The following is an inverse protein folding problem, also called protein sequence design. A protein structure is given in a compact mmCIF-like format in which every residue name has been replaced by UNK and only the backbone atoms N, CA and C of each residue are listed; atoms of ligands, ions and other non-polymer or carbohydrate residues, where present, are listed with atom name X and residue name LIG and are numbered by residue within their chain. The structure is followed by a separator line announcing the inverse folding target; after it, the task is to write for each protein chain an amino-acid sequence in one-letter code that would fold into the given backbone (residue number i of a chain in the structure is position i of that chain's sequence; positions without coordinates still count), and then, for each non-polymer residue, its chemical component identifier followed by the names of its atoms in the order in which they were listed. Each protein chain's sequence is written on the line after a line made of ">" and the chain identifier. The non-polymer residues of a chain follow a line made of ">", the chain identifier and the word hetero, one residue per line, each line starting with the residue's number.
data_IF_040340894071
#
_entry.id   IF_040340894071
#
_cell.length_a   1.000
_cell.length_b   1.000
_cell.length_c   1.000
_cell.angle_alpha   90.00
_cell.angle_beta   90.00
_cell.angle_gamma   90.00
#
_symmetry.space_group_name_H-M   'P 1'
#
loop_
_entity.id
_entity.type
_entity.pdbx_description
1 polymer ?
#
# COMPACT_ATOMS: atom_id res chain seq x y z
N UNK A 1 -16.91 -1.05 -14.35
CA UNK A 1 -15.70 -1.57 -13.47
C UNK A 1 -15.33 -0.42 -12.40
N UNK A 2 -15.41 -0.79 -10.95
CA UNK A 2 -15.19 0.32 -10.33
C UNK A 2 -13.31 0.60 -10.30
N UNK A 3 -12.73 1.55 -10.32
CA UNK A 3 -11.39 1.21 -9.80
C UNK A 3 -11.25 2.30 -8.81
N UNK A 4 -10.10 1.78 -7.59
CA UNK A 4 -9.54 1.71 -6.30
C UNK A 4 -8.12 1.83 -6.21
N UNK A 5 -7.74 3.07 -6.38
CA UNK A 5 -6.24 3.05 -5.70
C UNK A 5 -5.82 2.95 -4.38
N UNK A 6 -4.87 1.51 -4.28
CA UNK A 6 -4.98 1.30 -3.09
C UNK A 6 -3.61 2.22 -2.29
N UNK A 7 -3.21 3.01 -2.84
CA UNK A 7 -2.47 4.00 -2.10
C UNK A 7 -1.99 5.46 -2.99
N UNK A 8 -2.83 6.38 -1.87
CA UNK A 8 -1.87 7.93 -2.30
C UNK A 8 -1.69 8.44 -1.15
N UNK A 9 -1.15 9.62 -1.37
CA UNK A 9 -0.77 10.30 0.06
C UNK A 9 -1.29 11.67 -0.36
N UNK A 10 -1.50 12.63 0.93
CA UNK A 10 -1.84 13.66 1.19
C UNK A 10 -1.19 14.22 2.10
N UNK A 11 -0.35 15.60 2.13
CA UNK A 11 0.17 16.55 2.82
C UNK A 11 -0.20 17.80 2.69
N UNK A 12 0.32 18.57 3.70
CA UNK A 12 0.23 19.94 3.56
C UNK A 12 1.68 20.73 3.80
N UNK A 13 2.40 20.04 4.60
CA UNK A 13 3.43 20.61 5.23
C UNK A 13 4.54 19.65 5.37
N UNK A 14 5.77 20.04 5.85
CA UNK A 14 7.13 19.02 6.09
C UNK A 14 7.74 18.58 5.09
N UNK A 15 8.87 18.14 4.51
CA UNK A 15 9.90 18.00 3.71
C UNK A 15 9.46 16.89 2.58
N UNK A 16 8.99 16.55 2.04
CA UNK A 16 8.82 15.33 1.30
C UNK A 16 9.63 14.61 0.57
N UNK A 17 9.79 13.22 0.64
CA UNK A 17 11.12 12.48 0.50
C UNK A 17 11.21 12.76 -1.25
N UNK A 18 12.60 12.30 -1.43
CA UNK A 18 13.18 13.50 -3.02
C UNK A 18 12.45 12.61 -4.20
N UNK A 19 11.91 11.36 -4.12
CA UNK A 19 10.88 10.11 -5.32
C UNK A 19 9.72 11.17 -5.26
N UNK A 20 9.06 11.63 -4.28
CA UNK A 20 7.56 12.43 -4.28
C UNK A 20 7.95 13.87 -4.70
N UNK A 21 6.14 14.21 -5.46
CA UNK A 21 6.75 15.79 -5.48
C UNK A 21 6.53 16.42 -4.48
N UNK A 22 7.13 17.56 -4.70
CA UNK A 22 7.62 18.15 -3.28
C UNK A 22 7.00 19.63 -3.10
N UNK A 23 5.60 19.84 -3.64
CA UNK A 23 4.56 20.59 -2.92
C UNK A 23 3.56 19.70 -2.83
N UNK A 24 2.95 20.74 -1.53
CA UNK A 24 1.97 19.86 -1.06
C UNK A 24 0.97 19.85 -1.90
N UNK A 25 0.19 18.35 -1.33
CA UNK A 25 -1.05 17.82 -2.54
C UNK A 25 -2.06 17.49 -1.26
N UNK A 26 -3.02 18.50 -1.85
CA UNK A 26 -4.25 18.70 -0.92
C UNK A 26 -5.57 17.46 -2.07
N UNK A 27 -6.83 17.22 -0.64
CA UNK A 27 -7.52 15.63 -1.43
C UNK A 27 -8.51 16.72 -2.22
N UNK A 28 -8.48 18.10 -2.52
CA UNK A 28 -9.43 18.88 -3.74
C UNK A 28 -8.28 18.16 -4.89
N UNK A 29 -6.94 18.63 -4.72
CA UNK A 29 -6.56 18.03 -5.93
C UNK A 29 -6.09 16.69 -6.68
N UNK A 30 -6.49 16.06 -5.37
CA UNK A 30 -6.54 14.46 -5.72
C UNK A 30 -7.87 14.05 -5.93
N UNK A 31 -8.70 14.86 -6.03
CA UNK A 31 -10.31 14.18 -6.48
C UNK A 31 -10.43 14.57 -7.70
N UNK A 32 -9.89 16.02 -8.58
CA UNK A 32 -9.50 16.49 -9.50
C UNK A 32 -8.84 15.91 -10.42
N UNK A 33 -7.72 15.13 -9.46
CA UNK A 33 -6.78 14.39 -10.97
C UNK A 33 -7.28 13.01 -10.91
N UNK A 34 -8.55 12.25 -10.08
CA UNK A 34 -9.15 11.06 -9.86
C UNK A 34 -10.27 11.34 -11.21
N UNK A 35 -10.84 12.33 -10.90
CA UNK A 35 -12.13 12.37 -11.69
C UNK A 35 -11.18 12.25 -13.12
N UNK A 36 -10.52 13.12 -13.64
CA UNK A 36 -9.68 13.25 -14.96
C UNK A 36 -9.04 12.03 -15.06
N UNK A 37 -8.97 11.16 -13.99
CA UNK A 37 -8.02 9.92 -14.38
C UNK A 37 -9.14 8.79 -14.72
N UNK A 38 -10.60 9.02 -13.99
CA UNK A 38 -11.77 7.47 -14.13
C UNK A 38 -11.74 6.91 -13.16
N UNK A 39 -10.92 6.84 -11.58
CA UNK A 39 -10.47 6.46 -10.46
C UNK A 39 -11.36 7.19 -9.51
N UNK A 40 -12.53 5.71 -9.11
CA UNK A 40 -13.71 6.58 -8.56
C UNK A 40 -13.13 6.39 -6.61
N UNK A 41 -12.43 5.69 -5.93
CA UNK A 41 -11.89 6.02 -4.49
C UNK A 41 -10.30 5.42 -4.60
N UNK A 42 -9.52 5.96 -3.46
CA UNK A 42 -8.48 5.75 -3.26
C UNK A 42 -8.11 5.59 -1.20
N UNK A 43 -7.25 4.88 -0.81
CA UNK A 43 -6.54 4.61 -0.14
C UNK A 43 -5.78 5.84 0.15
N UNK A 44 -6.35 6.61 1.44
CA UNK A 44 -4.91 7.68 2.20
C UNK A 44 -3.91 6.58 2.67
N UNK A 45 -2.71 6.94 2.58
CA UNK A 45 -1.54 6.49 3.42
C UNK A 45 -0.85 7.54 4.06
N UNK A 46 -1.22 8.27 5.31
CA UNK A 46 -0.99 9.19 5.59
C UNK A 46 0.43 9.40 5.54
N UNK A 47 1.49 10.46 5.66
CA UNK A 47 2.89 10.31 5.62
C UNK A 47 3.54 10.94 6.77
N UNK A 48 4.76 10.03 6.56
CA UNK A 48 6.00 10.50 7.74
C UNK A 48 6.30 11.80 7.95
N UNK A 49 6.59 12.91 7.34
CA UNK A 49 7.17 13.86 6.82
C UNK A 49 6.01 15.19 7.82
N UNK A 50 4.68 14.76 7.56
CA UNK A 50 3.65 15.99 7.79
C UNK A 50 3.30 14.98 9.11
N UNK A 51 3.48 15.58 10.37
CA UNK A 51 2.99 14.77 11.65
C UNK A 51 1.44 14.92 12.32
N UNK A 52 0.51 15.87 11.08
CA UNK A 52 -0.40 15.83 11.06
C UNK A 52 -1.18 15.14 10.05
N UNK A 53 -0.66 14.32 9.33
CA UNK A 53 -1.39 13.34 8.10
C UNK A 53 -2.15 12.63 8.43
N UNK A 54 -2.23 11.94 9.63
CA UNK A 54 -3.79 11.36 9.91
C UNK A 54 -4.65 12.24 9.97
N UNK A 55 -5.00 13.38 10.65
CA UNK A 55 -5.73 13.79 10.85
C UNK A 55 -6.24 14.91 9.65
N UNK A 56 -5.56 15.14 8.67
CA UNK A 56 -5.57 15.60 7.40
C UNK A 56 -6.58 14.47 6.63
N UNK A 57 -5.89 13.07 6.41
CA UNK A 57 -6.91 12.09 6.29
C UNK A 57 -8.13 11.90 6.34
N UNK A 58 -8.00 12.12 7.88
CA UNK A 58 -9.59 12.07 8.53
C UNK A 58 -10.40 13.19 8.06
N UNK A 59 -9.69 14.53 8.12
CA UNK A 59 -10.48 15.38 7.32
C UNK A 59 -11.31 15.23 5.98
N UNK A 60 -10.54 14.87 5.13
CA UNK A 60 -10.52 14.15 3.63
C UNK A 60 -11.92 13.16 3.74
N UNK A 61 -11.70 11.83 4.59
CA UNK A 61 -12.74 11.38 4.50
C UNK A 61 -13.88 11.94 4.88
N UNK A 62 -13.96 12.73 6.52
CA UNK A 62 -15.36 13.48 6.55
C UNK A 62 -16.03 14.45 5.20
N UNK A 63 -15.17 14.99 4.47
CA UNK A 63 -15.43 15.70 3.21
C UNK A 63 -15.74 15.00 2.03
N UNK A 64 -14.71 14.00 1.52
CA UNK A 64 -15.59 13.03 0.44
C UNK A 64 -15.10 11.31 1.10
N UNK A 65 -16.20 10.96 2.21
CA UNK A 65 -16.64 9.70 2.49
C UNK A 65 -16.87 8.46 1.55
N UNK A 66 -17.48 8.94 0.22
CA UNK A 66 -17.83 7.52 -0.81
C UNK A 66 -16.75 7.52 -1.60
N UNK A 67 -14.98 8.66 -1.43
CA UNK A 67 -13.77 8.83 -2.24
C UNK A 67 -12.75 8.18 -1.63
N UNK A 68 -13.12 8.58 -0.40
CA UNK A 68 -11.35 8.02 0.19
C UNK A 68 -11.44 7.23 1.70
N UNK A 69 -10.52 6.60 1.51
CA UNK A 69 -10.75 5.46 3.06
C UNK A 69 -8.84 5.39 3.31
N UNK A 70 -8.44 5.31 4.68
CA UNK A 70 -7.39 5.41 5.44
C UNK A 70 -6.65 4.28 6.01
N UNK A 71 -5.11 4.18 5.67
CA UNK A 71 -4.23 2.82 6.15
C UNK A 71 -3.32 4.02 6.51
N UNK A 72 -3.49 4.39 8.18
CA UNK A 72 -2.84 5.04 8.86
C UNK A 72 -1.49 4.65 9.79
N UNK A 73 -1.32 5.77 10.34
CA UNK A 73 0.09 4.90 11.34
C UNK A 73 -0.31 5.73 12.72
N UNK A 74 0.83 5.37 13.84
CA UNK A 74 1.34 6.02 14.98
C UNK A 74 2.80 5.52 15.41
N UNK A 75 3.28 6.18 16.45
CA UNK A 75 4.77 5.77 16.93
C UNK A 75 4.41 4.54 17.62
N UNK A 76 5.25 3.79 16.70
CA UNK A 76 5.49 2.11 17.39
C UNK A 76 5.75 2.27 19.02
N UNK A 77 6.26 2.94 19.50
CA UNK A 77 7.06 3.47 21.23
C UNK A 77 6.17 4.26 21.66
N UNK A 78 5.18 4.53 21.06
CA UNK A 78 3.67 5.08 21.77
C UNK A 78 3.00 4.15 22.76
N UNK A 79 3.12 4.36 24.15
CA UNK A 79 2.65 3.39 25.58
C UNK A 79 1.03 2.99 24.63
N UNK A 80 0.57 3.88 25.02
CA UNK A 80 -0.84 3.97 24.36
C UNK A 80 -1.08 3.15 23.00
N UNK A 81 -0.21 2.22 22.60
CA UNK A 81 -0.24 1.47 21.12
C UNK A 81 -1.09 0.80 20.65
N UNK A 82 -1.30 -0.12 22.34
CA UNK A 82 -2.29 -1.66 22.44
C UNK A 82 -3.57 -0.84 22.08
N UNK A 83 -3.78 0.35 22.97
CA UNK A 83 -5.58 0.85 23.08
C UNK A 83 -5.76 1.53 21.67
N UNK A 84 -4.58 2.37 21.11
CA UNK A 84 -4.86 2.60 19.96
C UNK A 84 -4.99 1.50 18.96
N UNK A 85 -4.38 0.46 18.59
CA UNK A 85 -5.16 -0.77 17.80
C UNK A 85 -5.93 -0.86 18.38
N UNK A 86 -6.65 -1.22 19.57
CA UNK A 86 -7.87 -1.75 19.31
C UNK A 86 -8.99 -0.84 19.08
N UNK A 87 -8.98 0.53 19.11
CA UNK A 87 -10.17 0.73 18.63
C UNK A 87 -9.54 1.76 17.48
N UNK A 88 -8.56 1.31 16.99
CA UNK A 88 -8.18 1.37 15.22
C UNK A 88 -9.23 2.30 14.46
N UNK A 89 -10.53 1.31 14.19
CA UNK A 89 -11.71 1.15 13.39
C UNK A 89 -12.75 2.41 14.29
N UNK A 90 -12.82 2.89 15.22
CA UNK A 90 -13.74 3.95 15.39
C UNK A 90 -13.44 4.79 15.05
N UNK A 91 -12.73 5.28 14.47
CA UNK A 91 -12.62 6.53 13.69
C UNK A 91 -12.92 6.59 12.66
N UNK A 92 -14.17 6.92 11.62
CA UNK A 92 -14.42 6.89 10.66
C UNK A 92 -13.35 6.99 9.44
N UNK A 93 -13.32 5.84 8.56
CA UNK A 93 -12.48 5.78 7.10
C UNK A 93 -11.31 5.14 7.91
N UNK A 94 -10.75 4.79 9.00
CA UNK A 94 -9.74 3.69 9.58
C UNK A 94 -9.80 2.67 9.21
N UNK A 95 -9.30 2.22 7.93
CA UNK A 95 -9.56 0.63 7.81
C UNK A 95 -8.30 -0.11 8.14
N UNK A 96 -6.96 0.41 7.99
CA UNK A 96 -6.00 -0.41 9.18
C UNK A 96 -4.57 0.43 9.21
N UNK A 97 -3.33 -0.04 9.26
CA UNK A 97 -2.53 0.25 9.48
C UNK A 97 -1.42 -0.11 8.71
N UNK A 98 -0.50 1.21 8.70
CA UNK A 98 0.98 0.90 7.59
C UNK A 98 2.14 1.76 8.35
N UNK A 99 3.31 0.45 8.09
CA UNK A 99 4.76 1.33 8.94
C UNK A 99 5.20 0.83 7.93
N UNK A 100 6.56 1.31 7.98
CA UNK A 100 7.51 1.48 7.00
C UNK A 100 9.20 1.05 7.80
N UNK A 101 9.48 0.38 7.52
CA UNK A 101 10.55 -0.23 8.31
C UNK A 101 11.85 -0.29 7.89
N UNK A 102 12.10 -0.15 6.23
CA UNK A 102 13.59 0.44 5.74
C UNK A 102 14.10 1.34 6.29
N UNK A 103 13.70 2.12 6.92
CA UNK A 103 14.74 3.17 8.26
C UNK A 103 15.04 2.61 9.05
N UNK A 104 17.16 2.88 8.90
CA UNK A 104 17.80 2.37 9.99
C UNK A 104 17.39 2.15 11.20
N UNK A 105 17.14 3.71 11.96
CA UNK A 105 16.51 3.16 13.39
C UNK A 105 15.41 1.95 13.61
N UNK A 106 14.83 1.73 12.40
CA UNK A 106 13.50 0.86 13.02
C UNK A 106 13.96 -0.53 12.50
N UNK A 107 14.63 -0.85 11.60
CA UNK A 107 14.57 -2.09 11.38
C UNK A 107 14.97 -3.27 12.44
N UNK A 108 15.17 -3.27 13.25
CA UNK A 108 15.89 -3.38 14.51
C UNK A 108 14.44 -4.25 15.43
N UNK A 109 13.41 -3.53 15.38
CA UNK A 109 12.50 -3.22 15.61
C UNK A 109 11.53 -4.68 14.75
N UNK A 110 11.84 -5.06 13.73
CA UNK A 110 11.37 -6.34 13.16
C UNK A 110 11.78 -7.75 13.83
N UNK A 111 12.64 -7.73 14.38
CA UNK A 111 13.80 -8.95 15.14
C UNK A 111 14.06 -8.83 16.50
N UNK A 112 13.86 -7.64 17.26
CA UNK A 112 14.19 -7.50 18.63
C UNK A 112 13.06 -8.29 19.75
N UNK A 113 11.92 -8.37 19.01
CA UNK A 113 11.11 -8.29 19.85
C UNK A 113 10.25 -7.58 20.02
N UNK A 114 10.67 -5.65 19.96
CA UNK A 114 9.90 -4.74 20.16
C UNK A 114 8.31 -5.07 19.92
N UNK A 115 8.02 -5.38 18.75
CA UNK A 115 6.76 -5.51 18.22
C UNK A 115 5.95 -6.53 18.49
N UNK A 116 6.15 -7.45 19.50
CA UNK A 116 5.67 -8.77 19.86
C UNK A 116 4.06 -8.13 20.34
N UNK A 117 3.73 -7.41 20.58
CA UNK A 117 2.69 -6.71 21.20
C UNK A 117 1.70 -6.93 20.05
N UNK A 118 2.28 -6.19 18.77
CA UNK A 118 1.72 -5.21 17.31
C UNK A 118 0.90 -6.57 17.35
N UNK A 119 1.38 -7.65 16.13
CA UNK A 119 0.45 -8.72 15.91
C UNK A 119 -0.27 -9.18 16.09
N UNK A 120 -0.59 -9.51 17.66
CA UNK A 120 -1.77 -10.32 18.45
C UNK A 120 -2.85 -9.28 18.23
N UNK A 121 -2.00 -7.70 18.35
CA UNK A 121 -3.28 -6.55 19.24
C UNK A 121 -4.31 -6.66 17.53
N UNK A 122 -3.38 -6.43 16.41
CA UNK A 122 -3.44 -6.30 15.27
C UNK A 122 -4.69 -7.22 14.50
N UNK A 123 -4.07 -8.48 15.14
CA UNK A 123 -5.18 -10.03 14.71
C UNK A 123 -6.23 -9.78 15.54
N UNK A 124 -6.68 -9.86 16.98
CA UNK A 124 -7.79 -9.47 17.63
C UNK A 124 -8.72 -8.56 17.25
N UNK A 125 -8.06 -7.08 17.02
CA UNK A 125 -8.92 -6.10 16.80
C UNK A 125 -9.51 -5.86 14.89
N UNK A 126 -9.11 -7.34 14.33
CA UNK A 126 -9.46 -7.46 12.70
C UNK A 126 -8.63 -6.26 11.92
N UNK A 127 -7.86 -5.34 12.59
CA UNK A 127 -6.80 -4.19 11.73
C UNK A 127 -5.59 -4.78 10.55
N UNK A 128 -6.20 -4.81 9.55
CA UNK A 128 -5.01 -5.09 9.03
C UNK A 128 -3.76 -4.68 8.72
N UNK A 129 -2.57 -4.57 8.36
CA UNK A 129 -1.04 -4.19 8.94
C UNK A 129 -0.41 -4.31 7.31
N UNK A 130 -0.31 -3.15 6.49
CA UNK A 130 0.15 -3.08 5.40
C UNK A 130 2.17 -2.20 5.89
N UNK A 131 2.85 -2.89 5.41
CA UNK A 131 4.56 -3.61 5.50
C UNK A 131 5.41 -2.59 4.23
N UNK A 132 6.12 -1.82 4.55
CA UNK A 132 6.98 -1.51 3.76
C UNK A 132 8.17 -1.77 4.55
N UNK A 133 8.59 -3.37 4.58
CA UNK A 133 9.89 -4.20 4.86
C UNK A 133 10.51 -4.89 3.49
N UNK A 134 10.46 -4.40 2.34
CA UNK A 134 11.04 -5.84 1.92
C UNK A 134 12.55 -6.37 2.09
N UNK A 135 13.36 -5.96 3.27
CA UNK A 135 14.16 -6.52 3.75
C UNK A 135 14.14 -7.57 5.05
N UNK A 136 12.69 -7.86 5.23
CA UNK A 136 12.18 -8.41 6.24
C UNK A 136 11.19 -9.58 5.96
N UNK A 137 11.31 -9.83 4.58
CA UNK A 137 9.95 -10.90 4.23
C UNK A 137 10.09 -12.74 4.70
N UNK A 138 11.07 -12.51 5.42
CA UNK A 138 11.17 -14.00 6.52
C UNK A 138 10.45 -13.71 7.18
N UNK A 139 10.58 -12.42 8.02
CA UNK A 139 10.30 -12.32 8.87
C UNK A 139 8.75 -11.71 9.21
N UNK A 140 7.72 -11.57 7.45
CA UNK A 140 6.62 -10.81 7.30
C UNK A 140 6.06 -12.26 7.24
N UNK A 141 6.99 -13.41 6.79
CA UNK A 141 6.29 -14.93 7.02
C UNK A 141 6.09 -15.85 8.01
N UNK A 142 6.54 -15.35 8.86
CA UNK A 142 6.87 -15.61 10.76
C UNK A 142 5.81 -15.13 11.38
N UNK A 143 5.80 -13.67 10.78
CA UNK A 143 4.35 -13.24 11.86
C UNK A 143 3.08 -13.83 11.58
N UNK A 144 3.09 -13.98 9.35
CA UNK A 144 1.74 -14.58 9.02
C UNK A 144 1.79 -15.74 9.50
N UNK A 145 2.47 -16.66 9.65
CA UNK A 145 2.62 -18.34 10.37
C UNK A 145 1.83 -18.20 11.96
N UNK A 146 2.37 -17.60 12.58
CA UNK A 146 2.01 -17.54 13.96
C UNK A 146 0.48 -16.49 14.60
N UNK A 147 0.85 -15.59 13.58
CA UNK A 147 -1.03 -15.09 13.65
C UNK A 147 -1.87 -15.05 11.97
N UNK A 148 -2.76 -16.00 11.93
CA UNK A 148 -3.20 -16.86 10.92
C UNK A 148 -4.55 -15.56 10.53
N UNK A 149 -5.01 -15.13 11.79
CA UNK A 149 -6.20 -13.92 11.68
C UNK A 149 -5.45 -13.04 10.90
N UNK A 150 -4.38 -12.46 11.56
CA UNK A 150 -4.02 -10.89 10.71
C UNK A 150 -3.75 -11.28 9.68
N UNK A 151 -4.53 -9.77 8.61
CA UNK A 151 -4.12 -9.81 7.35
C UNK A 151 -3.14 -9.01 7.07
N UNK A 152 -1.68 -9.40 6.68
CA UNK A 152 -0.80 -9.04 6.37
C UNK A 152 -0.74 -8.46 5.17
N UNK A 153 -0.21 -6.70 4.95
CA UNK A 153 -0.14 -6.67 3.43
C UNK A 153 1.14 -5.91 3.16
N UNK A 154 1.34 -6.23 1.94
CA UNK A 154 3.38 -6.17 1.72
C UNK A 154 3.44 -5.33 0.69
N UNK A 155 4.03 -4.00 0.83
CA UNK A 155 3.70 -2.71 0.06
C UNK A 155 4.63 -2.96 -0.94
N UNK A 156 4.04 -2.48 -2.16
CA UNK A 156 5.36 -1.92 -3.32
C UNK A 156 5.89 -3.89 -4.01
N UNK A 157 4.76 -4.50 -3.95
CA UNK A 157 5.87 -5.94 -4.63
C UNK A 157 7.45 -6.36 -3.79
N UNK A 158 7.49 -5.78 -2.68
CA UNK A 158 8.73 -5.49 -1.86
C UNK A 158 9.78 -4.78 -2.42
N UNK A 159 9.54 -3.69 -3.38
CA UNK A 159 10.44 -2.88 -4.05
C UNK A 159 11.36 -2.05 -3.29
N UNK A 160 12.73 -2.19 -2.93
CA UNK A 160 13.25 -1.62 -1.81
C UNK A 160 13.19 -0.12 -2.35
N UNK A 161 13.46 1.20 -1.14
CA UNK A 161 13.25 2.16 -1.97
C UNK A 161 14.81 2.12 -2.72
N UNK A 162 14.47 3.93 -3.58
CA UNK A 162 15.32 3.82 -5.05
C UNK A 162 15.70 2.91 -6.10
N UNK A 163 14.97 1.84 -5.99
CA UNK A 163 15.82 0.65 -6.89
C UNK A 163 14.26 1.12 -7.89
N UNK A 164 15.45 0.65 -9.14
CA UNK A 164 14.89 0.48 -10.89
C UNK A 164 15.11 -0.54 -11.52
N UNK A 165 15.17 -1.07 -12.03
CA UNK A 165 14.86 -2.01 -13.30
C UNK A 165 14.92 -3.22 -12.68
N UNK A 166 15.93 -4.14 -12.67
CA UNK A 166 16.23 -5.52 -12.63
C UNK A 166 16.47 -5.61 -11.11
N UNK A 167 17.31 -4.22 -10.66
CA UNK A 167 17.35 -4.14 -9.45
C UNK A 167 16.42 -3.73 -8.34
N UNK A 168 14.78 -3.91 -8.87
CA UNK A 168 13.65 -2.92 -7.84
C UNK A 168 13.07 -4.54 -7.27
N UNK A 169 13.17 -5.67 -8.40
CA UNK A 169 12.89 -7.20 -8.32
C UNK A 169 13.34 -7.86 -7.17
N UNK A 170 15.16 -7.94 -6.88
CA UNK A 170 15.57 -8.45 -6.11
C UNK A 170 15.27 -9.57 -5.27
N UNK A 171 14.23 -9.01 -4.53
CA UNK A 171 13.30 -9.63 -3.38
C UNK A 171 12.37 -10.13 -3.73
N UNK A 172 11.95 -10.95 -5.37
CA UNK A 172 10.95 -11.15 -5.60
C UNK A 172 10.77 -12.88 -5.34
N UNK A 173 12.15 -13.23 -5.51
CA UNK A 173 12.01 -14.91 -5.09
C UNK A 173 11.61 -15.41 -3.52
N UNK A 174 11.99 -13.98 -2.68
CA UNK A 174 11.33 -13.93 -1.02
C UNK A 174 9.48 -13.73 -0.95
N UNK A 175 9.57 -13.04 -1.77
CA UNK A 175 8.14 -12.28 -1.79
C UNK A 175 7.60 -13.60 -2.13
N UNK A 176 7.79 -14.51 -3.27
CA UNK A 176 6.73 -15.17 -3.76
C UNK A 176 6.56 -16.32 -2.49
N UNK A 177 7.53 -16.27 -2.12
CA UNK A 177 7.72 -17.45 -0.92
C UNK A 177 6.43 -16.78 0.04
N UNK A 178 5.98 -16.04 0.35
CA UNK A 178 4.81 -15.59 1.01
C UNK A 178 3.54 -16.28 0.44
N UNK A 179 3.64 -16.15 -0.59
CA UNK A 179 1.65 -16.94 -1.51
C UNK A 179 1.92 -17.52 -0.69
N UNK A 180 2.41 -18.54 0.05
CA UNK A 180 1.66 -19.82 0.64
C UNK A 180 1.05 -19.33 2.06
N UNK A 181 1.47 -18.44 2.57
CA UNK A 181 0.49 -17.95 3.67
C UNK A 181 -0.89 -17.05 3.21
N UNK A 182 -1.79 -17.49 3.46
CA UNK A 182 -3.42 -17.24 3.01
C UNK A 182 -3.54 -15.81 3.51
N UNK A 183 -3.04 -15.93 4.58
CA UNK A 183 -3.04 -13.98 4.94
C UNK A 183 -2.45 -13.04 4.71
N UNK A 184 -1.40 -13.14 3.77
CA UNK A 184 -0.98 -12.65 3.57
C UNK A 184 -1.31 -11.92 1.68
N UNK A 185 -1.28 -10.53 1.68
CA UNK A 185 -1.79 -10.45 0.18
C UNK A 185 -0.43 -9.32 0.04
N UNK A 186 -0.58 -8.71 -1.25
CA UNK A 186 0.25 -7.62 -1.61
C UNK A 186 -0.04 -6.62 -2.39
N UNK A 187 0.10 -5.86 -2.31
CA UNK A 187 -0.16 -4.29 -3.35
C UNK A 187 0.83 -4.29 -4.56
N UNK A 188 0.38 -3.90 -5.66
CA UNK A 188 1.41 -3.77 -7.01
C UNK A 188 0.92 -2.59 -6.88
N UNK A 189 1.52 -1.44 -6.30
CA UNK A 189 1.54 0.20 -6.20
C UNK A 189 3.05 0.55 -6.84
N UNK A 190 2.94 1.49 -7.50
CA UNK A 190 4.24 2.36 -8.00
C UNK A 190 5.07 1.55 -8.83
N UNK A 191 4.77 1.02 -9.81
CA UNK A 191 5.00 0.20 -10.68
C UNK A 191 5.64 0.74 -11.51
N UNK A 192 4.82 2.00 -12.50
CA UNK A 192 5.30 2.71 -13.10
C UNK A 192 6.94 3.27 -12.73
N UNK A 193 7.01 4.03 -11.33
CA UNK A 193 8.18 4.61 -10.99
C UNK A 193 9.28 3.64 -10.78
N UNK A 194 9.06 2.50 -11.04
CA UNK A 194 10.15 1.07 -11.10
C UNK A 194 10.74 1.28 -12.38
N UNK A 195 9.99 1.33 -13.56
CA UNK A 195 10.28 0.65 -14.82
C UNK A 195 11.76 1.93 -15.36
N UNK A 196 12.71 1.06 -16.30
CA UNK A 196 13.35 2.33 -16.89
C UNK A 196 12.60 2.53 -18.52
N UNK A 197 11.79 1.91 -18.70
CA UNK A 197 11.65 1.85 -20.10
C UNK A 197 9.76 2.75 -20.61
N UNK A 198 9.58 3.67 -21.22
CA UNK A 198 8.44 4.38 -21.22
C UNK A 198 7.29 3.80 -21.79
N UNK A 199 5.97 4.06 -21.11
CA UNK A 199 4.64 3.68 -21.55
C UNK A 199 4.79 2.93 -22.35
N UNK A 200 4.33 1.59 -22.81
CA UNK A 200 3.49 1.18 -21.57
C UNK A 200 4.27 -0.10 -20.24
N UNK A 201 5.70 0.66 -20.04
CA UNK A 201 6.11 -0.03 -18.97
C UNK A 201 6.37 -1.44 -19.07
N UNK A 202 7.38 -2.37 -20.32
CA UNK A 202 7.14 -3.35 -20.38
C UNK A 202 7.88 -4.33 -19.33
N UNK A 203 8.57 -3.27 -18.68
CA UNK A 203 9.87 -4.19 -17.90
C UNK A 203 9.43 -4.84 -17.13
N UNK A 204 8.06 -3.84 -16.29
CA UNK A 204 7.79 -4.52 -15.10
C UNK A 204 7.08 -5.84 -15.17
N UNK A 205 6.32 -6.10 -16.50
CA UNK A 205 5.27 -6.40 -16.63
C UNK A 205 5.10 -8.35 -16.24
N UNK A 206 6.14 -8.65 -16.88
CA UNK A 206 6.78 -9.87 -16.15
C UNK A 206 6.72 -10.29 -14.60
N UNK A 207 7.37 -9.36 -13.56
CA UNK A 207 7.28 -9.67 -12.14
C UNK A 207 6.18 -9.17 -11.76
N UNK A 208 5.26 -8.30 -12.73
CA UNK A 208 3.66 -8.42 -11.98
C UNK A 208 2.85 -9.99 -12.50
N UNK A 209 3.20 -10.06 -13.17
CA UNK A 209 2.45 -11.37 -14.31
C UNK A 209 2.79 -12.97 -12.78
N UNK A 210 4.49 -12.52 -12.45
CA UNK A 210 4.89 -13.82 -11.67
C UNK A 210 3.90 -13.42 -10.15
N UNK A 211 3.65 -12.06 -9.89
CA UNK A 211 2.76 -11.73 -8.68
C UNK A 211 2.11 -12.39 -8.44
N UNK A 212 0.99 -12.35 -9.98
CA UNK A 212 -0.23 -12.48 -9.74
C UNK A 212 -0.27 -13.99 -9.86
N UNK A 213 0.58 -14.72 -10.28
CA UNK A 213 0.25 -16.06 -10.42
C UNK A 213 0.68 -16.65 -9.34
N UNK A 214 1.35 -16.06 -8.11
CA UNK A 214 1.66 -16.92 -6.80
C UNK A 214 0.26 -16.44 -6.20
N UNK A 215 -0.11 -14.80 -5.76
CA UNK A 215 -1.04 -14.79 -4.87
C UNK A 215 -2.63 -14.77 -5.13
N UNK A 216 -2.66 -14.56 -6.61
CA UNK A 216 -3.89 -14.30 -7.30
C UNK A 216 -4.54 -13.20 -7.24
N UNK A 217 -5.94 -12.76 -7.82
CA UNK A 217 -6.45 -11.64 -8.29
C UNK A 217 -7.31 -11.40 -6.96
N UNK A 218 -7.31 -11.94 -5.19
CA UNK A 218 -8.03 -12.02 -4.60
C UNK A 218 -6.79 -11.37 -3.28
N UNK A 219 -5.32 -11.82 -3.32
CA UNK A 219 -4.42 -11.13 -2.65
C UNK A 219 -3.56 -9.92 -3.23
N UNK A 220 -3.83 -9.46 -4.81
CA UNK A 220 -2.79 -8.93 -5.23
C UNK A 220 -4.22 -7.94 -5.47
N UNK A 221 -3.69 -6.31 -5.18
CA UNK A 221 -4.27 -5.25 -4.98
C UNK A 221 -3.04 -4.10 -5.52
N UNK A 222 -3.72 -3.40 -6.81
CA UNK A 222 -3.60 -2.21 -7.79
C UNK A 222 -3.26 -0.79 -7.04
N UNK A 223 -2.13 -0.22 -7.63
CA UNK A 223 -2.37 1.05 -6.57
C UNK A 223 -1.50 2.07 -7.28
N UNK A 224 -1.23 3.36 -7.00
CA UNK A 224 -0.42 4.25 -7.66
C UNK A 224 0.71 4.77 -7.29
N UNK A 225 0.64 5.18 -6.07
CA UNK A 225 1.38 6.50 -4.84
C UNK A 225 1.79 7.44 -6.27
N UNK A 226 0.65 7.93 -6.69
CA UNK A 226 0.46 8.53 -7.72
C UNK A 226 1.65 10.19 -7.74
N UNK A 227 1.84 10.40 -6.33
CA UNK A 227 2.82 11.98 -6.32
C UNK A 227 4.10 11.33 -6.63
N UNK A 228 4.50 10.04 -6.79
CA UNK A 228 5.85 9.66 -7.25
C UNK A 228 6.16 9.05 -8.58
N UNK A 229 4.85 9.16 -9.33
CA UNK A 229 4.85 8.85 -10.84
C UNK A 229 5.25 9.62 -11.96
N UNK A 230 6.24 8.78 -12.68
CA UNK A 230 6.69 9.76 -13.63
C UNK A 230 5.75 10.35 -15.18
N UNK A 231 4.21 9.27 -14.59
CA UNK A 231 3.38 9.40 -15.65
C UNK A 231 2.14 9.62 -15.50
N UNK A 232 1.42 10.20 -15.93
CA UNK A 232 -0.42 10.76 -15.21
C UNK A 232 -1.29 9.14 -14.86
N UNK A 233 -1.43 10.06 -14.09
CA UNK A 233 -2.92 8.40 -13.42
C UNK A 233 -3.57 7.69 -14.14
N UNK A 234 -3.53 8.17 -15.12
CA UNK A 234 -4.58 7.91 -16.67
C UNK A 234 -3.85 6.60 -16.99
N UNK A 235 -2.30 7.07 -17.06
CA UNK A 235 -1.20 5.70 -17.84
C UNK A 235 -1.45 4.99 -16.71
N UNK A 236 -0.96 5.09 -15.60
CA UNK A 236 -1.13 4.22 -14.27
C UNK A 236 -2.31 2.90 -14.58
N UNK A 237 -3.37 3.73 -15.17
CA UNK A 237 -4.73 3.30 -15.01
C UNK A 237 -4.79 2.26 -16.20
N UNK A 238 -4.62 2.61 -17.23
CA UNK A 238 -4.20 1.71 -18.80
C UNK A 238 -3.45 0.78 -18.39
N UNK A 239 -2.27 1.16 -18.30
CA UNK A 239 -0.84 0.05 -17.96
C UNK A 239 -2.12 -1.19 -17.79
N UNK A 240 -2.93 -1.32 -16.59
CA UNK A 240 -3.66 -2.65 -16.32
C UNK A 240 -4.83 -3.20 -17.00
N UNK A 241 -5.44 -2.10 -17.46
CA UNK A 241 -6.62 -2.05 -17.78
C UNK A 241 -6.72 -2.30 -19.35
N UNK A 242 -5.15 -2.09 -20.47
CA UNK A 242 -5.29 -2.60 -21.97
C UNK A 242 -3.94 -2.72 -21.87
N UNK A 243 -3.22 -3.11 -21.55
CA UNK A 243 -1.50 -3.65 -21.73
C UNK A 243 -0.88 -4.67 -21.17
N UNK A 244 -1.80 -5.32 -20.70
CA UNK A 244 -1.96 -6.77 -19.49
C UNK A 244 -2.68 -8.00 -20.18
N UNK A 245 -2.72 -8.26 -21.16
CA UNK A 245 -3.23 -9.06 -21.96
C UNK A 245 -3.56 -10.07 -20.97
N UNK A 246 -3.39 -10.94 -19.87
CA UNK A 246 -3.49 -11.94 -18.90
C UNK A 246 -4.01 -11.29 -17.87
N UNK A 247 -4.12 -10.17 -17.84
CA UNK A 247 -5.37 -9.77 -16.49
C UNK A 247 -6.56 -8.77 -17.19
N UNK A 248 -7.45 -10.05 -17.49
CA UNK A 248 -9.21 -9.23 -17.88
C UNK A 248 -9.71 -9.80 -17.43
N UNK A 249 -11.02 -9.28 -17.40
CA UNK A 249 -12.27 -9.80 -16.61
C UNK A 249 -12.92 -9.82 -15.19
N UNK A 250 -13.18 -11.08 -14.64
CA UNK A 250 -13.32 -10.93 -12.88
C UNK A 250 -12.06 -10.66 -12.40
N UNK A 251 -10.73 -11.43 -12.97
CA UNK A 251 -9.39 -10.63 -11.69
C UNK A 251 -8.92 -9.64 -12.29
N UNK A 252 -9.24 -8.85 -13.19
CA UNK A 252 -9.18 -7.26 -13.57
C UNK A 252 -9.98 -6.92 -12.99
N UNK A 253 -11.20 -6.76 -12.59
CA UNK A 253 -12.34 -6.44 -11.39
C UNK A 253 -11.76 -6.56 -10.06
N UNK A 254 -11.34 -7.72 -9.84
CA UNK A 254 -10.77 -8.05 -8.59
C UNK A 254 -9.51 -6.81 -7.98
N UNK A 255 -8.54 -7.52 -9.13
CA UNK A 255 -7.27 -6.62 -8.78
C UNK A 255 -7.46 -4.84 -8.86
N UNK A 256 -8.08 -4.49 -9.55
CA UNK A 256 -8.22 -2.69 -9.76
C UNK A 256 -9.31 -2.37 -9.22
N UNK A 257 -10.54 -3.26 -8.24
CA UNK A 257 -11.76 -2.72 -7.87
C UNK A 257 -11.72 -3.03 -6.58
N UNK A 258 -10.60 -3.39 -6.03
CA UNK A 258 -10.32 -3.27 -4.49
C UNK A 258 -9.51 -2.42 -3.45
N UNK A 259 -9.73 -1.99 -2.77
CA UNK A 259 -8.11 -1.83 -1.82
C UNK A 259 -8.10 -3.20 -0.98
N UNK A 260 -6.55 -2.81 -0.60
CA UNK A 260 -5.98 -3.70 0.27
C UNK A 260 -7.23 -4.52 1.65
N UNK A 261 -7.81 -3.66 2.25
CA UNK A 261 -9.15 -3.90 3.24
C UNK A 261 -9.88 -4.88 2.79
N UNK A 262 -10.23 -6.21 2.50
CA UNK A 262 -11.67 -6.57 2.09
C UNK A 262 -13.28 -6.34 2.85
N UNK A 263 -13.08 -4.74 2.53
CA UNK A 263 -14.57 -4.14 3.15
C UNK A 263 -14.52 -3.68 2.00
N UNK A 264 -15.98 -3.67 1.44
CA UNK A 264 -16.37 -2.67 0.09
C UNK A 264 -16.25 -1.55 0.97
N UNK A 265 -15.76 -0.12 0.26
CA UNK A 265 -15.49 0.77 0.33
C UNK A 265 -16.67 1.22 -0.34
#
# INVERSE_FOLDING_TARGET
>A
MLIVDGQIHLWEKGTPSPSHRQQPYSAEQAIAAMDQAGVDRALIHPVLWDPDSNELALAAVRKYPDRFAIMGWFYLDDPKGPDLVAHWKDRPGMLGLRFYFNERHKREWMTDGSLDWLWPAAERAGVPVALAAALFLPTVGQIAEHHPGLKVIVDHMAVPPGSRGATAYRFQPELLALAKSPNVAVKATGQPGYAEDAYPFRSFHEHLHRCFDAFGADRMFWGTDITRMPCSWRQCVTVFTEELPWLQGRDLDLEIGRASCRERV
#
